data_IF_523527472302
#
_entry.id   IF_523527472302
#
_cell.length_a   1.000
_cell.length_b   1.000
_cell.length_c   1.000
_cell.angle_alpha   90.00
_cell.angle_beta   90.00
_cell.angle_gamma   90.00
#
_symmetry.space_group_name_H-M   'P 1'
#
loop_
_entity.id
_entity.type
_entity.pdbx_description
1 polymer ?
#
# COMPACT_ATOMS: atom_id res chain seq x y z
N UNK A 1 17.99 3.96 -4.63
CA UNK A 1 17.47 3.84 -5.68
C UNK A 1 17.97 4.65 -7.26
N UNK A 2 18.14 5.82 -6.29
CA UNK A 2 18.33 6.84 -7.50
C UNK A 2 19.84 7.36 -7.61
N UNK A 3 20.86 6.36 -7.23
CA UNK A 3 22.23 7.26 -7.46
C UNK A 3 22.39 7.90 -8.97
N UNK A 4 21.81 7.81 -9.89
CA UNK A 4 22.19 8.34 -11.09
C UNK A 4 21.46 10.16 -11.08
N UNK A 5 20.55 10.05 -10.41
CA UNK A 5 20.12 11.36 -9.91
C UNK A 5 20.83 12.14 -9.01
N UNK A 6 21.16 11.62 -8.04
CA UNK A 6 22.15 12.01 -6.94
C UNK A 6 23.60 12.25 -7.47
N UNK A 7 24.20 11.85 -8.52
CA UNK A 7 25.44 11.87 -8.81
C UNK A 7 25.26 13.44 -10.11
N UNK A 8 23.91 13.25 -10.46
CA UNK A 8 23.49 14.63 -11.55
C UNK A 8 23.49 15.76 -10.62
N UNK A 9 23.10 15.82 -10.10
CA UNK A 9 22.66 16.77 -8.50
C UNK A 9 23.80 17.11 -8.20
N UNK A 10 25.02 16.38 -8.10
CA UNK A 10 26.34 16.89 -7.52
C UNK A 10 27.33 17.49 -8.65
N UNK A 11 26.25 17.66 -9.90
CA UNK A 11 27.61 18.25 -11.68
C UNK A 11 27.84 19.39 -10.62
N UNK A 12 28.39 20.13 -10.91
CA UNK A 12 28.42 21.63 -10.91
C UNK A 12 27.81 22.61 -12.27
N UNK A 13 27.96 21.03 -13.11
CA UNK A 13 27.17 21.09 -14.43
C UNK A 13 25.59 21.36 -14.67
N UNK A 14 25.37 20.95 -13.68
CA UNK A 14 23.57 20.80 -13.72
C UNK A 14 22.70 21.78 -13.74
N UNK A 15 23.37 23.12 -13.21
CA UNK A 15 22.49 24.35 -13.06
C UNK A 15 23.24 25.15 -13.40
N UNK A 16 23.59 25.56 -14.77
CA UNK A 16 24.48 26.63 -15.25
C UNK A 16 24.60 27.64 -14.59
N UNK A 17 25.65 28.51 -14.48
CA UNK A 17 26.04 29.91 -13.85
C UNK A 17 24.93 29.44 -12.55
N UNK A 18 25.10 28.30 -11.67
CA UNK A 18 25.07 28.72 -10.12
C UNK A 18 26.19 27.77 -9.58
N UNK A 19 26.28 28.09 -7.87
CA UNK A 19 26.92 27.06 -7.21
C UNK A 19 25.50 26.42 -6.46
N UNK A 20 25.71 24.95 -6.57
CA UNK A 20 25.09 24.28 -5.88
C UNK A 20 24.90 23.81 -4.40
N UNK A 21 24.44 23.84 -3.62
CA UNK A 21 24.47 23.71 -2.12
C UNK A 21 24.81 21.87 -2.23
N UNK A 22 25.68 21.49 -0.87
CA UNK A 22 25.81 20.02 -0.83
C UNK A 22 24.72 19.45 -0.57
N UNK A 23 24.16 18.45 -1.63
CA UNK A 23 23.26 17.18 -1.36
C UNK A 23 23.31 15.86 -0.23
N UNK A 24 22.97 16.23 0.57
CA UNK A 24 22.83 14.66 1.53
C UNK A 24 21.30 13.70 1.67
N UNK A 25 21.81 12.60 1.29
CA UNK A 25 20.59 11.62 1.28
C UNK A 25 20.55 10.85 2.78
N UNK A 26 18.91 11.54 3.11
CA UNK A 26 18.60 11.30 4.63
C UNK A 26 17.65 10.22 4.90
N UNK A 27 17.68 9.36 3.78
CA UNK A 27 16.86 7.83 3.95
C UNK A 27 15.63 7.90 3.79
N UNK A 28 14.95 6.94 4.04
CA UNK A 28 13.55 6.73 3.78
C UNK A 28 13.06 7.40 5.21
N UNK A 29 12.06 8.41 4.87
CA UNK A 29 11.75 9.28 6.24
C UNK A 29 10.35 8.81 5.88
N UNK A 30 9.88 7.63 6.93
CA UNK A 30 8.52 7.23 7.10
C UNK A 30 8.21 7.38 8.42
N UNK A 31 7.01 7.36 8.86
CA UNK A 31 6.56 7.97 10.45
C UNK A 31 7.42 6.47 11.43
N UNK A 32 8.35 6.37 12.07
CA UNK A 32 8.86 5.51 13.51
C UNK A 32 7.84 5.84 14.14
N UNK A 33 7.78 4.53 15.05
CA UNK A 33 6.83 4.50 16.07
C UNK A 33 5.35 4.28 16.67
N UNK A 34 4.08 4.84 15.56
CA UNK A 34 3.10 5.09 15.63
C UNK A 34 2.62 6.15 16.82
N UNK A 35 2.98 7.12 16.39
CA UNK A 35 3.23 8.50 17.12
C UNK A 35 2.23 9.88 16.06
N UNK A 36 1.97 9.34 15.11
CA UNK A 36 1.62 10.11 14.07
C UNK A 36 0.13 10.05 14.01
N UNK A 37 -0.69 10.78 14.81
CA UNK A 37 -1.45 11.69 15.00
C UNK A 37 -1.81 12.12 16.29
N UNK A 38 -2.00 12.96 16.66
CA UNK A 38 -2.50 13.08 18.06
C UNK A 38 -4.19 13.36 18.45
N UNK A 39 -4.81 13.55 17.30
CA UNK A 39 -6.58 13.16 17.01
C UNK A 39 -6.95 11.99 16.83
N UNK A 40 -6.64 10.69 16.68
CA UNK A 40 -7.18 9.59 16.21
C UNK A 40 -7.02 9.34 17.64
N UNK A 41 -8.14 9.29 19.01
CA UNK A 41 -8.35 9.31 20.31
C UNK A 41 -7.51 7.62 21.08
N UNK A 42 -7.10 7.12 21.39
CA UNK A 42 -6.95 5.90 22.30
C UNK A 42 -7.97 4.95 22.21
N UNK A 43 -8.89 4.72 21.07
CA UNK A 43 -9.59 4.12 20.58
C UNK A 43 -9.43 2.86 20.01
N UNK A 44 -10.09 1.64 20.33
CA UNK A 44 -10.15 0.24 20.03
C UNK A 44 -9.23 -0.08 18.64
N UNK A 45 -8.10 -1.00 18.90
CA UNK A 45 -7.79 -1.19 18.19
C UNK A 45 -7.98 -1.78 16.64
N UNK A 46 -7.98 -1.27 15.51
CA UNK A 46 -8.92 -1.43 14.49
C UNK A 46 -8.96 -2.94 14.05
N UNK A 47 -9.97 -3.24 13.56
CA UNK A 47 -10.49 -4.75 13.64
C UNK A 47 -9.80 -5.51 12.46
N UNK A 48 -9.09 -4.82 11.26
CA UNK A 48 -8.16 -5.87 10.47
C UNK A 48 -6.88 -6.43 11.43
N UNK A 49 -6.15 -5.54 11.85
CA UNK A 49 -5.21 -6.18 13.15
C UNK A 49 -5.34 -7.53 13.68
N UNK A 50 -6.65 -7.36 14.59
CA UNK A 50 -7.17 -8.28 14.95
C UNK A 50 -7.51 -9.51 14.52
N UNK A 51 -7.68 -9.47 13.05
CA UNK A 51 -7.70 -9.96 12.02
C UNK A 51 -6.35 -10.88 11.65
N UNK A 52 -5.61 -9.78 11.58
CA UNK A 52 -4.06 -10.26 11.30
C UNK A 52 -3.48 -11.53 12.08
N UNK A 53 -3.83 -11.03 13.44
CA UNK A 53 -2.99 -11.64 14.46
C UNK A 53 -3.77 -13.61 14.18
N UNK A 54 -4.95 -13.92 13.70
CA UNK A 54 -5.21 -14.76 13.17
C UNK A 54 -5.11 -15.74 12.01
N UNK A 55 -4.00 -14.79 11.58
CA UNK A 55 -3.43 -15.46 10.41
C UNK A 55 -1.51 -16.06 10.41
N UNK A 56 -1.49 -17.17 9.82
CA UNK A 56 -0.36 -17.66 10.18
C UNK A 56 0.80 -16.63 9.21
N UNK A 57 1.90 -16.52 9.92
CA UNK A 57 3.10 -15.91 9.13
C UNK A 57 3.56 -15.26 8.07
N UNK A 58 3.55 -14.34 7.33
CA UNK A 58 4.01 -14.55 6.33
C UNK A 58 2.75 -14.91 4.77
N UNK A 59 1.48 -15.08 5.44
CA UNK A 59 0.77 -15.87 4.38
C UNK A 59 -0.38 -14.78 3.89
N UNK A 60 -0.54 -13.22 4.12
CA UNK A 60 -1.43 -12.39 4.07
C UNK A 60 -0.59 -11.72 2.87
N UNK A 61 -1.51 -11.28 1.46
CA UNK A 61 -1.49 -9.97 0.95
C UNK A 61 -2.22 -9.68 1.12
N UNK A 62 -1.59 -8.02 1.37
CA UNK A 62 -2.51 -7.33 1.42
C UNK A 62 -2.28 -6.09 -0.07
N UNK A 63 -3.63 -5.56 0.25
CA UNK A 63 -4.32 -4.89 -1.44
C UNK A 63 -4.52 -3.33 -0.63
N UNK A 64 -3.91 -2.22 -1.27
CA UNK A 64 -4.04 -0.96 -0.96
C UNK A 64 -3.45 0.25 -1.98
N UNK A 65 -4.16 0.57 -2.57
CA UNK A 65 -4.08 1.80 -3.85
C UNK A 65 -4.35 3.03 -3.53
N UNK A 66 -3.72 3.23 -1.77
CA UNK A 66 -3.65 4.74 -1.52
C UNK A 66 -4.87 5.43 -1.09
N UNK A 67 -4.46 6.82 -0.84
CA UNK A 67 -5.90 7.72 -0.30
C UNK A 67 -6.40 8.05 -1.62
N UNK A 68 -6.30 8.23 -2.97
CA UNK A 68 -6.77 8.50 -4.33
C UNK A 68 -6.92 7.70 -5.05
N UNK A 69 -6.02 6.43 -5.03
CA UNK A 69 -6.54 5.45 -5.68
C UNK A 69 -8.00 4.58 -5.83
N UNK A 70 -8.63 4.71 -6.79
CA UNK A 70 -9.93 4.13 -7.12
C UNK A 70 -9.67 3.32 -8.97
N UNK A 71 -10.50 2.18 -8.62
CA UNK A 71 -11.40 1.55 -9.81
C UNK A 71 -12.66 1.49 -10.10
N UNK A 72 -12.70 1.47 -11.44
CA UNK A 72 -14.07 1.58 -11.97
C UNK A 72 -14.59 -0.13 -11.38
N UNK A 73 -15.74 0.13 -10.73
CA UNK A 73 -16.60 -1.01 -10.68
C UNK A 73 -16.03 -2.48 -11.35
N UNK A 74 -15.95 -2.47 -12.59
CA UNK A 74 -15.31 -3.50 -13.69
C UNK A 74 -14.50 -4.20 -13.12
N UNK A 75 -13.47 -3.21 -12.93
CA UNK A 75 -11.92 -3.44 -12.44
C UNK A 75 -12.09 -4.06 -10.75
N UNK A 76 -12.93 -3.61 -10.43
CA UNK A 76 -12.53 -3.96 -9.00
C UNK A 76 -13.20 -5.49 -8.25
N UNK A 77 -14.22 -5.51 -9.52
CA UNK A 77 -15.01 -6.84 -9.68
C UNK A 77 -14.08 -8.05 -10.24
N UNK A 78 -12.87 -7.53 -11.46
CA UNK A 78 -11.64 -8.80 -12.00
C UNK A 78 -10.57 -8.80 -10.40
N UNK A 79 -10.54 -7.61 -9.79
CA UNK A 79 -9.38 -7.65 -9.09
C UNK A 79 -10.20 -9.12 -7.62
N UNK A 80 -11.51 -8.80 -7.56
CA UNK A 80 -12.16 -10.03 -6.28
C UNK A 80 -12.46 -11.33 -6.97
N UNK A 81 -12.84 -11.56 -8.48
CA UNK A 81 -12.83 -12.67 -8.94
C UNK A 81 -11.03 -13.14 -8.87
N UNK A 82 -10.35 -12.26 -9.07
CA UNK A 82 -8.63 -12.91 -8.67
C UNK A 82 -8.05 -13.17 -7.85
N UNK A 83 -8.80 -12.71 -6.59
CA UNK A 83 -8.31 -12.88 -5.43
C UNK A 83 -9.16 -14.30 -4.52
N UNK A 84 -10.48 -14.31 -5.53
CA UNK A 84 -11.34 -15.71 -4.77
C UNK A 84 -10.60 -17.04 -5.69
N UNK A 85 -10.45 -16.43 -7.19
CA UNK A 85 -9.46 -17.48 -7.86
C UNK A 85 -8.21 -18.07 -6.97
N UNK A 86 -7.61 -17.61 -6.70
CA UNK A 86 -6.20 -17.40 -6.14
C UNK A 86 -5.58 -18.09 -5.02
N UNK A 87 -6.74 -17.95 -4.17
CA UNK A 87 -6.49 -19.31 -3.09
C UNK A 87 -5.97 -18.97 -1.63
N UNK A 88 -5.35 -17.49 -1.94
CA UNK A 88 -4.22 -16.88 -1.23
C UNK A 88 -5.07 -16.12 -0.13
N UNK A 89 -4.52 -15.70 1.01
CA UNK A 89 -5.36 -14.97 2.25
C UNK A 89 -4.71 -13.33 1.68
N UNK A 90 -5.63 -12.55 2.23
CA UNK A 90 -5.81 -11.95 1.77
C UNK A 90 -6.52 -9.92 2.34
N UNK A 91 -6.04 -9.38 3.04
CA UNK A 91 -6.69 -7.72 3.30
C UNK A 91 -6.80 -7.33 2.02
N UNK A 92 -7.56 -7.00 1.85
CA UNK A 92 -8.15 -5.66 0.71
C UNK A 92 -8.63 -4.50 1.83
N UNK A 93 -7.89 -3.47 1.41
CA UNK A 93 -8.57 -2.16 1.49
C UNK A 93 -9.31 -1.73 -0.10
N UNK A 94 -9.94 -1.43 -0.17
CA UNK A 94 -11.19 -0.69 -1.14
C UNK A 94 -11.60 0.96 -0.87
N UNK A 95 -11.58 1.42 -1.85
CA UNK A 95 -11.76 2.47 -1.51
C UNK A 95 -13.18 2.97 -2.91
N UNK A 96 -14.33 2.90 -2.46
CA UNK A 96 -15.51 3.16 -2.90
C UNK A 96 -16.20 4.71 -2.46
N UNK A 97 -16.92 5.05 -3.68
CA UNK A 97 -18.02 6.44 -3.23
C UNK A 97 -19.14 5.96 -1.43
N UNK A 98 -18.59 7.03 -0.38
CA UNK A 98 -19.77 6.40 0.65
C UNK A 98 -21.87 6.19 -0.25
N UNK A 99 -21.20 4.84 0.74
CA UNK A 99 -22.99 4.60 0.34
C UNK A 99 -22.58 3.34 -0.83
N UNK A 100 -21.76 3.49 -1.57
CA UNK A 100 -21.96 2.03 -2.44
C UNK A 100 -22.01 1.07 -2.19
N UNK A 101 -22.80 0.20 -2.59
CA UNK A 101 -23.34 -1.35 -1.95
C UNK A 101 -21.98 -2.34 -2.32
N UNK A 102 -22.00 -3.24 -1.75
CA UNK A 102 -20.52 -4.36 -1.81
C UNK A 102 -21.26 -4.81 -3.31
N UNK A 103 -22.75 -5.25 -3.73
CA UNK A 103 -22.90 -5.69 -5.46
C UNK A 103 -22.66 -4.95 -6.26
N UNK A 104 -21.84 -4.23 -6.34
CA UNK A 104 -21.43 -3.21 -7.19
C UNK A 104 -20.42 -3.58 -7.56
N UNK A 105 -19.26 -3.85 -6.58
CA UNK A 105 -18.11 -4.16 -6.92
C UNK A 105 -17.43 -5.67 -6.62
N UNK A 106 -18.05 -6.11 -6.09
CA UNK A 106 -18.30 -7.35 -5.39
C UNK A 106 -18.52 -8.93 -6.12
N UNK A 107 -18.15 -9.70 -6.80
CA UNK A 107 -19.14 -11.09 -7.36
C UNK A 107 -20.22 -10.98 -6.30
N UNK A 108 -20.93 -11.72 -6.64
CA UNK A 108 -22.10 -12.60 -5.64
C UNK A 108 -21.33 -13.64 -4.83
N UNK A 109 -21.97 -13.31 -3.50
CA UNK A 109 -21.25 -14.69 -2.53
C UNK A 109 -19.52 -14.82 -2.59
N UNK A 110 -19.28 -13.62 -2.89
CA UNK A 110 -17.87 -13.54 -2.56
C UNK A 110 -16.88 -13.73 -1.06
N UNK A 111 -17.61 -12.55 -1.07
CA UNK A 111 -17.61 -12.55 1.10
C UNK A 111 -17.67 -14.11 1.61
N UNK A 112 -18.96 -14.46 1.32
CA UNK A 112 -18.98 -16.11 1.77
C UNK A 112 -18.03 -16.75 1.51
N UNK A 113 -17.42 -17.18 0.20
CA UNK A 113 -16.61 -17.55 -0.54
C UNK A 113 -15.46 -17.91 0.01
N UNK A 114 -14.95 -16.67 0.62
CA UNK A 114 -13.39 -15.69 1.22
C UNK A 114 -13.48 -15.65 3.15
N UNK A 115 -14.20 -15.91 3.25
CA UNK A 115 -14.50 -15.28 4.99
C UNK A 115 -13.50 -15.96 5.90
N UNK A 116 -12.76 -17.35 5.27
CA UNK A 116 -12.10 -17.93 6.33
C UNK A 116 -10.39 -17.84 5.69
N UNK A 117 -10.18 -16.51 4.91
CA UNK A 117 -9.12 -16.46 4.36
C UNK A 117 -9.20 -14.82 3.57
N UNK A 118 -9.80 -13.90 3.37
CA UNK A 118 -10.35 -12.95 3.29
C UNK A 118 -11.05 -11.96 4.14
N UNK A 119 -9.96 -10.36 4.15
CA UNK A 119 -10.82 -9.44 4.71
C UNK A 119 -10.95 -8.23 4.03
N UNK A 120 -12.22 -7.71 3.57
CA UNK A 120 -12.48 -6.97 2.68
C UNK A 120 -12.17 -5.50 3.58
N UNK A 121 -11.47 -4.40 3.84
CA UNK A 121 -12.23 -2.98 4.80
C UNK A 121 -12.63 -2.15 3.82
N UNK A 122 -13.35 -1.33 3.97
CA UNK A 122 -13.69 -0.06 3.53
C UNK A 122 -13.17 1.25 4.07
N UNK A 123 -12.80 2.06 2.72
CA UNK A 123 -11.74 3.51 2.99
C UNK A 123 -11.02 2.84 3.39
N UNK A 124 -10.45 2.65 4.31
CA UNK A 124 -9.42 2.95 5.30
C UNK A 124 -8.43 1.85 5.87
N UNK A 125 -7.27 1.95 5.81
CA UNK A 125 -6.60 0.55 6.66
C UNK A 125 -5.35 1.22 7.44
N UNK A 126 -4.89 0.78 8.72
CA UNK A 126 -3.40 1.77 9.06
C UNK A 126 -2.34 0.90 8.23
N UNK A 127 -1.85 1.34 7.23
CA UNK A 127 -1.00 0.81 6.45
C UNK A 127 0.31 0.52 6.83
N UNK A 128 0.40 1.22 7.97
CA UNK A 128 2.20 1.03 8.27
C UNK A 128 1.73 -0.08 9.08
N UNK A 129 0.70 -0.21 9.93
CA UNK A 129 0.61 -1.91 10.89
C UNK A 129 0.89 -2.49 10.10
N UNK A 130 -0.47 -2.93 9.48
CA UNK A 130 -0.42 -3.67 8.26
C UNK A 130 0.83 -4.50 7.73
N UNK A 131 1.43 -3.41 7.21
CA UNK A 131 3.02 -3.52 6.50
C UNK A 131 3.89 -4.14 7.62
N UNK A 132 4.06 -3.55 8.58
CA UNK A 132 4.87 -4.30 9.62
C UNK A 132 4.06 -5.77 10.27
N UNK A 133 2.73 -6.15 9.88
CA UNK A 133 2.41 -7.66 10.91
C UNK A 133 2.91 -8.75 10.35
N UNK A 134 3.36 -9.54 11.16
CA UNK A 134 4.28 -10.92 10.56
C UNK A 134 3.62 -11.11 9.76
N UNK A 135 2.14 -11.56 9.90
CA UNK A 135 1.19 -12.41 9.11
C UNK A 135 1.32 -11.77 7.49
N UNK A 136 1.77 -10.37 7.42
CA UNK A 136 1.60 -9.38 5.95
C UNK A 136 3.31 -10.09 5.31
N UNK A 137 2.77 -11.05 4.44
CA UNK A 137 3.73 -11.60 3.04
C UNK A 137 4.14 -11.03 1.97
N UNK A 138 2.72 -9.88 1.29
CA UNK A 138 3.36 -9.14 0.22
C UNK A 138 2.35 -7.86 0.30
N UNK A 139 2.53 -7.05 -0.62
CA UNK A 139 1.90 -6.11 -0.82
C UNK A 139 1.31 -5.99 -2.10
N UNK A 140 0.32 -5.72 -2.41
CA UNK A 140 -0.23 -5.19 -4.15
C UNK A 140 -0.33 -3.56 -3.68
N UNK A 141 0.67 -3.10 -4.50
CA UNK A 141 0.38 -0.96 -4.22
C UNK A 141 0.15 -0.10 -5.77
N UNK A 142 -0.30 1.19 -5.40
CA UNK A 142 -0.44 1.90 -6.56
C UNK A 142 1.04 2.26 -7.11
N UNK A 143 1.93 2.10 -5.89
CA UNK A 143 3.56 2.73 -6.27
C UNK A 143 3.72 3.99 -5.81
N UNK A 144 2.76 4.55 -5.08
CA UNK A 144 3.02 5.84 -4.53
C UNK A 144 4.18 6.23 -3.58
N UNK A 145 5.01 7.06 -3.67
CA UNK A 145 6.12 6.90 -2.96
C UNK A 145 5.79 7.05 -1.30
N UNK A 146 5.30 7.47 -0.94
CA UNK A 146 5.09 6.94 0.84
C UNK A 146 5.15 5.20 1.08
N UNK A 147 3.89 4.66 0.53
CA UNK A 147 3.91 3.23 0.06
C UNK A 147 4.87 2.63 0.01
N UNK A 148 5.51 2.82 -0.69
CA UNK A 148 7.01 2.68 -1.48
C UNK A 148 8.06 2.46 -0.42
N UNK A 149 8.09 3.73 0.60
CA UNK A 149 9.00 3.50 1.32
C UNK A 149 8.31 2.89 2.75
N UNK A 150 7.34 3.09 3.47
CA UNK A 150 6.53 1.85 4.13
C UNK A 150 7.15 0.45 3.63
N UNK A 151 6.48 -0.02 2.75
CA UNK A 151 6.82 -1.42 2.58
C UNK A 151 8.30 -1.86 2.29
N UNK A 152 9.45 -0.46 1.62
CA UNK A 152 10.71 -1.42 2.31
C UNK A 152 10.94 -0.91 3.32
N UNK A 153 10.87 -0.46 4.27
CA UNK A 153 10.70 -0.24 5.55
C UNK A 153 10.83 -1.33 6.71
N UNK A 154 10.13 -1.89 6.55
CA UNK A 154 9.54 -3.32 6.75
C UNK A 154 10.05 -4.49 6.05
N UNK A 155 10.60 -4.16 4.50
CA UNK A 155 11.00 -5.43 3.94
C UNK A 155 9.93 -6.45 3.44
N UNK A 156 8.76 -5.67 2.98
CA UNK A 156 7.59 -6.90 2.46
C UNK A 156 7.75 -6.13 1.07
N UNK A 157 7.78 -7.61 0.46
CA UNK A 157 7.93 -7.94 -1.21
C UNK A 157 6.73 -7.03 -2.01
N UNK A 158 6.60 -6.37 -2.86
CA UNK A 158 5.64 -5.62 -3.50
C UNK A 158 5.28 -6.19 -4.91
N UNK A 159 3.99 -6.34 -4.99
CA UNK A 159 3.08 -6.25 -6.79
C UNK A 159 3.05 -4.69 -7.00
N UNK A 160 3.73 -4.36 -8.00
CA UNK A 160 2.79 -2.93 -8.74
C UNK A 160 2.10 -2.57 -9.35
N UNK A 161 1.62 -2.02 -9.26
CA UNK A 161 0.44 -1.83 -10.13
C UNK A 161 0.16 -0.08 -10.50
N UNK A 162 0.93 0.48 -11.09
CA UNK A 162 0.79 1.84 -10.90
C UNK A 162 -0.50 2.46 -11.45
N UNK A 163 -1.13 3.87 -11.14
CA UNK A 163 -2.35 3.89 -11.79
C UNK A 163 -1.70 5.53 -12.26
N UNK A 164 -1.20 6.39 -11.53
CA UNK A 164 -1.04 8.25 -12.29
C UNK A 164 0.27 8.28 -11.59
N UNK A 165 0.26 9.70 -11.73
CA UNK A 165 1.53 10.77 -11.55
C UNK A 165 2.98 9.97 -11.54
N UNK A 166 3.85 9.79 -10.64
CA UNK A 166 5.11 9.60 -10.99
C UNK A 166 4.99 7.91 -10.64
N UNK A 167 4.05 7.12 -10.34
CA UNK A 167 3.93 5.70 -9.84
C UNK A 167 4.46 4.67 -10.93
N UNK A 168 4.51 5.12 -12.21
CA UNK A 168 5.01 4.33 -13.20
C UNK A 168 6.67 4.16 -13.19
N UNK A 169 6.97 5.60 -12.63
CA UNK A 169 8.20 5.75 -12.44
C UNK A 169 8.80 5.28 -11.41
N UNK A 170 8.14 5.19 -9.80
CA UNK A 170 8.60 4.49 -8.57
C UNK A 170 8.64 2.85 -9.29
N UNK A 171 7.30 2.54 -9.75
CA UNK A 171 7.73 0.97 -9.90
C UNK A 171 9.20 0.36 -10.84
N UNK A 172 10.04 1.44 -11.66
CA UNK A 172 11.08 1.60 -12.56
C UNK A 172 12.26 0.73 -10.99
N UNK A 173 12.18 1.94 -10.00
CA UNK A 173 12.93 1.40 -9.14
C UNK A 173 12.74 0.73 -8.07
N UNK A 174 11.77 0.04 -7.70
CA UNK A 174 10.94 -1.03 -7.07
C UNK A 174 12.13 -2.84 -7.63
#
# INVERSE_FOLDING_TARGET
LESPAVQALRDPRCVPGRVLPPIYCVGPLVDGDGTSSPDQGRGARHGCLAWLDAQPESSVVFLCFGSRGTHPPEQLREIAAGLDRSGHRFLWAVRTPAGTDDSVFLPEGFLERTKDRGLVVRSWAPQVEVLRHPSTGAFVTHCGWNSTLEAISQGVPMLCWPLYAEQLMNKVFI
#
